data_IF_394533365664
#
_entry.id   IF_394533365664
#
_cell.length_a   1.000
_cell.length_b   1.000
_cell.length_c   1.000
_cell.angle_alpha   90.00
_cell.angle_beta   90.00
_cell.angle_gamma   90.00
#
_symmetry.space_group_name_H-M   'P 1'
#
loop_
_entity.id
_entity.type
_entity.pdbx_description
1 polymer ?
#
# COMPACT_ATOMS: atom_id res chain seq x y z
N UNK A 1 11.71 8.65 -14.11
CA UNK A 1 11.25 9.58 -13.17
C UNK A 1 11.65 11.03 -13.92
N UNK A 2 11.98 11.37 -15.04
CA UNK A 2 12.24 12.98 -15.19
C UNK A 2 10.69 12.96 -16.65
N UNK A 3 10.41 11.85 -17.07
CA UNK A 3 9.80 12.26 -17.85
C UNK A 3 8.11 11.91 -17.18
N UNK A 4 7.41 11.64 -16.31
CA UNK A 4 6.78 12.83 -15.23
C UNK A 4 6.30 13.58 -14.64
N UNK A 5 7.93 13.93 -13.67
CA UNK A 5 8.32 15.32 -13.39
C UNK A 5 7.69 16.06 -14.04
N UNK A 6 8.32 16.25 -15.50
CA UNK A 6 8.14 17.46 -16.26
C UNK A 6 6.63 18.33 -16.38
N UNK A 7 5.64 16.87 -15.90
CA UNK A 7 3.93 17.08 -16.17
C UNK A 7 3.23 17.63 -14.96
N UNK A 8 4.30 16.65 -13.65
CA UNK A 8 3.37 16.72 -12.55
C UNK A 8 4.88 17.13 -11.46
N UNK A 9 4.39 18.66 -10.68
CA UNK A 9 5.58 19.03 -9.78
C UNK A 9 5.48 18.13 -8.19
N UNK A 10 6.18 18.26 -7.72
CA UNK A 10 6.17 16.98 -6.21
C UNK A 10 5.73 15.88 -6.08
N UNK A 11 6.15 15.32 -6.96
CA UNK A 11 5.53 14.20 -7.39
C UNK A 11 6.71 12.61 -6.96
N UNK A 12 6.26 11.61 -6.33
CA UNK A 12 6.73 10.34 -6.12
C UNK A 12 5.86 8.94 -7.47
N UNK A 13 6.57 9.06 -7.96
CA UNK A 13 6.23 7.98 -9.23
C UNK A 13 6.48 6.35 -8.71
N UNK A 14 5.90 5.67 -8.58
CA UNK A 14 5.57 3.95 -7.44
C UNK A 14 5.87 3.10 -9.10
N UNK A 15 6.67 2.48 -8.87
CA UNK A 15 7.25 1.26 -9.64
C UNK A 15 5.99 0.15 -9.10
N UNK A 16 4.85 -0.61 -9.40
CA UNK A 16 3.76 -1.52 -9.03
C UNK A 16 5.06 -3.09 -9.35
N UNK A 17 5.47 -3.25 -8.84
CA UNK A 17 6.08 -4.56 -8.42
C UNK A 17 5.25 -6.09 -8.92
N UNK A 18 4.32 -6.22 -8.83
CA UNK A 18 3.53 -7.31 -9.71
C UNK A 18 3.46 -7.16 -10.89
N UNK A 19 4.28 -6.23 -12.03
CA UNK A 19 4.50 -5.82 -13.18
C UNK A 19 5.89 -7.16 -13.75
N UNK A 20 6.48 -6.78 -12.87
CA UNK A 20 7.98 -7.60 -12.75
C UNK A 20 9.17 -7.16 -11.56
N UNK A 21 9.38 -7.91 -10.61
CA UNK A 21 10.57 -7.56 -9.29
C UNK A 21 11.37 -8.38 -9.25
N UNK A 22 12.53 -8.08 -9.36
CA UNK A 22 13.86 -8.92 -8.82
C UNK A 22 14.70 -7.80 -8.75
N UNK A 23 16.02 -8.44 -7.88
CA UNK A 23 16.86 -7.81 -6.98
C UNK A 23 17.38 -6.78 -8.40
N UNK A 24 17.96 -7.29 -9.27
CA UNK A 24 18.34 -5.78 -10.21
C UNK A 24 17.77 -5.02 -10.66
N UNK A 25 16.23 -5.11 -11.20
CA UNK A 25 15.25 -4.03 -11.25
C UNK A 25 15.09 -3.42 -9.98
N UNK A 26 15.08 -4.21 -8.89
CA UNK A 26 14.74 -3.17 -7.59
C UNK A 26 15.78 -2.22 -7.44
N UNK A 27 17.12 -2.82 -7.72
CA UNK A 27 18.41 -1.59 -7.70
C UNK A 27 18.41 -0.16 -8.74
N UNK A 28 18.02 -0.75 -9.87
CA UNK A 28 17.47 0.39 -10.87
C UNK A 28 16.47 1.40 -10.59
N UNK A 29 15.76 0.74 -9.73
CA UNK A 29 14.28 2.10 -9.66
C UNK A 29 14.96 2.58 -8.23
N UNK A 30 15.78 2.37 -7.49
CA UNK A 30 16.13 2.27 -5.95
C UNK A 30 17.06 3.88 -6.75
N UNK A 31 17.99 3.44 -8.05
CA UNK A 31 19.08 4.88 -8.26
C UNK A 31 18.34 5.69 -9.10
N UNK A 32 17.40 5.54 -9.60
CA UNK A 32 15.72 6.12 -10.26
C UNK A 32 15.27 7.31 -9.24
N UNK A 33 15.56 6.47 -8.12
CA UNK A 33 15.02 7.17 -7.07
C UNK A 33 13.24 7.45 -7.34
N UNK A 34 12.87 6.27 -7.56
CA UNK A 34 11.56 5.63 -7.48
C UNK A 34 11.00 4.89 -6.20
N UNK A 35 10.01 4.86 -5.98
CA UNK A 35 8.80 4.35 -5.37
C UNK A 35 8.38 2.84 -5.75
N UNK A 36 8.31 2.14 -4.41
CA UNK A 36 7.78 0.59 -5.33
C UNK A 36 6.52 0.22 -4.54
N UNK A 37 5.96 -0.13 -5.35
CA UNK A 37 4.69 -0.79 -4.58
C UNK A 37 4.80 -2.30 -4.80
N UNK A 38 4.68 -2.86 -4.05
CA UNK A 38 4.76 -4.29 -3.65
C UNK A 38 3.30 -4.64 -2.60
N UNK A 39 3.01 -6.17 -2.88
CA UNK A 39 1.67 -6.59 -2.59
C UNK A 39 2.04 -8.10 -1.81
N UNK A 40 3.08 -8.41 -1.33
CA UNK A 40 3.20 -9.81 -0.76
C UNK A 40 4.50 -9.35 0.06
N UNK A 41 4.80 -10.12 0.74
CA UNK A 41 6.18 -10.70 1.78
C UNK A 41 7.28 -11.17 1.09
N UNK A 42 6.99 -11.70 0.08
CA UNK A 42 8.54 -11.91 -1.05
C UNK A 42 9.09 -10.77 -1.61
N UNK A 43 7.67 -9.66 -2.50
CA UNK A 43 8.43 -8.55 -2.67
C UNK A 43 9.08 -7.47 -1.90
N UNK A 44 8.39 -7.39 -0.35
CA UNK A 44 8.76 -6.64 0.43
C UNK A 44 10.31 -7.82 1.01
N UNK A 45 10.60 -8.66 1.15
CA UNK A 45 12.20 -9.24 1.14
C UNK A 45 13.08 -9.20 -0.42
N UNK A 46 12.79 -9.04 -1.44
CA UNK A 46 13.26 -8.87 -2.72
C UNK A 46 13.79 -6.95 -2.27
N UNK A 47 12.79 -6.20 -1.67
CA UNK A 47 13.29 -5.01 -1.81
C UNK A 47 14.48 -4.54 -0.55
N UNK A 48 13.96 -5.28 0.36
CA UNK A 48 14.51 -5.50 1.97
C UNK A 48 16.04 -5.58 1.87
N UNK A 49 16.29 -6.96 0.80
CA UNK A 49 18.05 -7.67 0.47
C UNK A 49 18.63 -6.83 -0.50
N UNK A 50 17.73 -5.43 -1.08
CA UNK A 50 18.36 -4.84 -1.42
C UNK A 50 18.69 -3.10 -1.41
N UNK A 51 18.27 -3.25 0.04
CA UNK A 51 18.58 -2.11 0.86
C UNK A 51 17.33 -1.09 0.27
N UNK A 52 16.16 -0.96 -0.43
CA UNK A 52 15.62 -0.14 -1.04
C UNK A 52 15.06 0.75 0.32
N UNK A 53 15.07 2.24 -0.43
CA UNK A 53 15.05 3.40 0.64
C UNK A 53 13.34 2.88 1.48
N UNK A 54 12.94 2.26 2.82
CA UNK A 54 11.66 1.87 3.18
C UNK A 54 10.52 2.70 3.03
N UNK A 55 11.08 4.10 3.38
CA UNK A 55 10.04 5.38 3.31
C UNK A 55 9.35 5.30 1.67
N UNK A 56 9.59 4.78 1.17
CA UNK A 56 8.86 4.89 -0.59
C UNK A 56 8.64 3.55 -0.68
N UNK A 57 8.90 2.70 -0.08
CA UNK A 57 7.86 1.27 -0.08
C UNK A 57 6.47 1.44 0.25
N UNK A 58 5.39 1.04 -0.70
CA UNK A 58 3.97 1.02 -0.57
C UNK A 58 3.70 -0.15 -0.36
N UNK A 59 2.92 -0.61 0.50
CA UNK A 59 2.64 -2.20 1.22
C UNK A 59 1.28 -2.32 0.70
N UNK A 60 0.88 -2.74 -0.41
CA UNK A 60 -0.44 -3.08 -0.79
C UNK A 60 -1.03 -4.79 -0.74
N UNK A 61 -2.21 -4.74 -0.91
CA UNK A 61 -2.23 -6.27 -0.57
C UNK A 61 -4.12 -6.32 0.05
N UNK A 62 -4.89 -7.04 -0.81
CA UNK A 62 -6.10 -7.44 -0.23
C UNK A 62 -6.37 -8.10 1.26
N UNK A 63 -5.38 -9.24 1.25
CA UNK A 63 -5.48 -10.27 2.18
C UNK A 63 -3.95 -10.31 2.87
N UNK A 64 -3.48 -9.39 3.70
CA UNK A 64 -1.76 -9.35 4.12
C UNK A 64 -1.85 -9.84 5.17
N UNK A 65 -1.27 -11.26 5.56
CA UNK A 65 -0.77 -11.88 6.77
C UNK A 65 -0.18 -10.61 7.86
N UNK A 66 -0.41 -11.68 9.40
CA UNK A 66 0.06 -11.22 10.48
C UNK A 66 1.87 -10.60 9.97
N UNK A 67 2.35 -11.81 10.03
CA UNK A 67 3.70 -12.11 9.56
C UNK A 67 3.94 -10.85 8.63
N UNK A 68 3.49 -10.58 7.44
CA UNK A 68 3.92 -9.98 6.46
C UNK A 68 3.48 -8.32 7.02
N UNK A 69 2.56 -8.01 7.61
CA UNK A 69 1.95 -6.81 8.63
C UNK A 69 3.01 -6.84 9.47
N UNK A 70 3.91 -7.66 10.45
CA UNK A 70 5.20 -7.46 11.07
C UNK A 70 6.28 -7.10 10.59
N UNK A 71 6.49 -7.87 9.06
CA UNK A 71 7.82 -7.20 8.40
C UNK A 71 7.72 -6.08 7.92
N UNK A 72 6.43 -5.38 7.56
CA UNK A 72 6.45 -4.06 6.92
C UNK A 72 6.65 -2.94 8.43
N UNK A 73 6.13 -3.40 9.07
CA UNK A 73 6.28 -2.69 10.88
C UNK A 73 7.64 -2.81 10.96
N UNK A 74 8.01 -3.86 11.58
CA UNK A 74 9.98 -4.03 11.57
C UNK A 74 10.69 -3.47 10.48
N UNK A 75 10.72 -3.42 8.94
CA UNK A 75 11.14 -2.92 8.55
C UNK A 75 10.92 -1.30 8.04
N UNK A 76 9.99 -0.67 9.12
CA UNK A 76 9.67 0.48 8.80
C UNK A 76 8.91 1.26 7.34
N UNK A 77 8.15 0.25 6.69
CA UNK A 77 8.08 0.12 5.48
C UNK A 77 6.92 2.07 4.93
N UNK A 78 7.86 2.64 4.46
CA UNK A 78 6.61 3.87 4.22
C UNK A 78 5.38 4.11 4.37
N UNK A 79 4.44 2.93 3.67
CA UNK A 79 3.03 3.29 3.87
C UNK A 79 2.37 1.57 3.67
N UNK A 80 1.71 1.62 4.62
CA UNK A 80 0.65 -0.04 4.54
C UNK A 80 -0.58 1.10 3.61
N UNK A 81 -0.84 0.22 3.04
CA UNK A 81 -2.43 0.58 1.58
C UNK A 81 -3.20 -0.63 2.21
N UNK A 82 -3.91 0.30 3.69
CA UNK A 82 -5.12 -0.86 4.35
C UNK A 82 -6.64 -1.14 3.19
N UNK A 83 -6.79 -2.31 3.31
CA UNK A 83 -7.85 -2.49 2.04
C UNK A 83 -9.01 -2.84 2.69
N UNK A 84 -9.04 -3.39 3.95
CA UNK A 84 -10.31 -3.87 4.91
C UNK A 84 -10.42 -3.19 6.35
N UNK A 85 -11.69 -3.73 6.91
CA UNK A 85 -11.88 -3.13 8.02
C UNK A 85 -10.95 -4.30 9.00
N UNK A 86 -11.09 -5.44 9.01
CA UNK A 86 -10.16 -6.60 9.58
C UNK A 86 -8.45 -6.03 9.60
N UNK A 87 -8.46 -6.20 8.73
CA UNK A 87 -6.44 -5.57 8.29
C UNK A 87 -6.93 -4.17 8.99
N UNK A 88 -7.33 -2.81 9.30
CA UNK A 88 -7.10 -1.67 10.04
C UNK A 88 -7.15 -1.68 11.64
N UNK A 89 -7.98 -3.19 12.02
CA UNK A 89 -7.74 -3.51 13.57
C UNK A 89 -6.66 -4.50 13.39
N UNK A 90 -6.04 -4.99 12.84
CA UNK A 90 -5.35 -5.86 12.90
C UNK A 90 -3.81 -5.06 13.05
N UNK A 91 -3.41 -3.48 12.63
CA UNK A 91 -2.29 -3.22 11.96
C UNK A 91 -2.40 -2.38 13.36
N UNK A 92 -4.00 -1.24 13.90
CA UNK A 92 -3.64 -0.81 15.13
C UNK A 92 -2.90 -1.73 16.14
N UNK A 93 -3.74 -2.87 16.54
CA UNK A 93 -3.41 -3.70 17.30
C UNK A 93 -1.91 -3.96 17.16
N UNK A 94 -1.31 -4.76 16.06
CA UNK A 94 0.29 -4.77 15.88
C UNK A 94 0.88 -3.81 16.64
N UNK A 95 0.50 -2.76 15.86
CA UNK A 95 1.18 -1.21 16.69
C UNK A 95 1.20 -1.02 17.86
N UNK A 96 0.12 -1.38 18.41
CA UNK A 96 0.28 -0.47 20.19
C UNK A 96 1.43 -2.03 20.48
N UNK A 97 1.37 -3.19 20.51
CA UNK A 97 2.17 -4.56 20.66
C UNK A 97 3.18 -3.99 20.86
N UNK A 98 3.69 -3.44 19.19
CA UNK A 98 5.10 -3.44 19.04
C UNK A 98 5.81 -2.25 19.51
N UNK A 99 4.71 -1.02 19.74
CA UNK A 99 4.89 0.91 19.94
C UNK A 99 5.50 1.16 18.77
N UNK A 100 5.59 0.73 18.14
CA UNK A 100 5.84 1.22 16.74
C UNK A 100 4.44 2.23 16.03
N UNK A 101 5.03 3.14 15.15
CA UNK A 101 3.90 4.00 14.30
C UNK A 101 4.28 3.30 12.67
N UNK A 102 2.65 3.43 12.11
CA UNK A 102 2.60 3.11 10.72
C UNK A 102 1.98 4.34 10.17
N UNK A 103 2.63 4.79 9.01
CA UNK A 103 1.96 6.16 8.02
C UNK A 103 0.92 4.85 6.93
N UNK A 104 -0.33 5.00 6.57
CA UNK A 104 -1.47 3.86 6.49
C UNK A 104 -1.93 5.33 5.29
N UNK A 105 -2.64 4.03 3.98
CA UNK A 105 -3.42 4.73 3.20
C UNK A 105 -4.73 4.28 3.41
N UNK A 106 -5.83 4.11 2.81
CA UNK A 106 -7.39 3.56 2.68
C UNK A 106 -7.42 3.14 1.62
N UNK A 107 -7.65 2.14 0.66
CA UNK A 107 -7.51 1.86 -0.21
C UNK A 107 -9.57 2.46 -0.67
N UNK A 108 -10.01 3.61 -1.24
CA UNK A 108 -11.34 3.46 -1.53
C UNK A 108 -11.60 2.88 -2.94
N UNK A 109 -13.25 2.82 -3.00
CA UNK A 109 -13.49 1.91 -4.19
C UNK A 109 -14.73 3.00 -3.86
N UNK A 110 -14.46 4.10 -5.69
CA UNK A 110 -15.48 4.70 -5.57
C UNK A 110 -17.06 4.45 -6.69
N UNK A 111 -16.55 3.27 -7.28
CA UNK A 111 -18.19 2.77 -8.10
C UNK A 111 -17.97 2.92 -9.11
N UNK A 112 -16.60 3.33 -9.53
CA UNK A 112 -16.33 3.88 -11.08
C UNK A 112 -15.98 2.63 -11.78
N UNK A 113 -16.82 2.38 -13.27
CA UNK A 113 -16.13 1.54 -14.15
C UNK A 113 -15.52 2.16 -15.21
N UNK A 114 -14.41 2.45 -15.16
CA UNK A 114 -13.47 3.07 -16.53
C UNK A 114 -13.62 2.43 -17.79
N UNK A 115 -14.78 1.71 -17.92
CA UNK A 115 -15.40 1.08 -19.71
C UNK A 115 -14.51 0.48 -19.81
N UNK A 116 -13.71 -0.62 -19.32
CA UNK A 116 -12.57 -1.31 -19.83
C UNK A 116 -13.48 -2.94 -19.95
N UNK A 117 -12.44 -3.54 -20.49
CA UNK A 117 -13.18 -5.25 -20.52
C UNK A 117 -13.90 -5.34 -19.06
N UNK A 118 -14.59 -6.59 -18.83
CA UNK A 118 -15.31 -6.77 -17.81
C UNK A 118 -14.38 -7.49 -16.67
N UNK A 119 -13.27 -7.93 -17.36
CA UNK A 119 -12.43 -8.76 -16.54
C UNK A 119 -11.11 -7.96 -15.92
N UNK A 120 -11.11 -6.95 -16.39
CA UNK A 120 -10.20 -5.93 -16.21
C UNK A 120 -10.25 -4.93 -15.33
N UNK A 121 -11.45 -4.79 -15.26
CA UNK A 121 -12.65 -3.41 -14.35
C UNK A 121 -12.15 -3.99 -12.70
N UNK A 122 -11.70 -3.20 -12.16
CA UNK A 122 -11.39 -3.20 -10.58
C UNK A 122 -11.66 -1.91 -10.13
N UNK A 123 -12.76 -1.52 -8.99
CA UNK A 123 -12.94 -0.36 -8.57
C UNK A 123 -14.64 -0.44 -8.39
N UNK A 124 -15.46 -0.94 -9.29
CA UNK A 124 -17.20 -1.20 -8.63
C UNK A 124 -17.45 -1.91 -7.81
N UNK A 125 -18.96 -1.84 -7.29
CA UNK A 125 -19.50 -1.76 -5.83
C UNK A 125 -18.84 -3.77 -5.68
N UNK A 126 -18.73 -4.34 -6.41
CA UNK A 126 -18.57 -6.09 -6.38
C UNK A 126 -17.54 -6.08 -6.11
N UNK A 127 -15.85 -5.13 -6.36
CA UNK A 127 -14.93 -5.32 -5.94
C UNK A 127 -14.46 -5.73 -4.62
N UNK A 128 -13.59 -7.04 -4.47
CA UNK A 128 -13.14 -7.46 -3.25
C UNK A 128 -12.11 -6.58 -2.86
N UNK A 129 -11.73 -5.35 -2.84
CA UNK A 129 -10.70 -4.19 -2.75
C UNK A 129 -11.19 -3.24 -2.79
N UNK A 130 -10.68 -2.90 -1.35
CA UNK A 130 -10.83 -1.34 -0.66
C UNK A 130 -12.02 -1.01 0.28
N UNK A 131 -12.57 0.13 0.41
CA UNK A 131 -13.44 0.66 1.23
C UNK A 131 -14.53 1.27 0.16
N UNK A 132 -15.67 0.25 0.12
CA UNK A 132 -16.94 0.98 -0.60
C UNK A 132 -16.92 2.72 -0.48
N UNK A 133 -17.09 3.49 -1.08
CA UNK A 133 -17.60 5.17 -0.76
C UNK A 133 -19.25 5.08 -0.22
N UNK A 134 -20.25 4.64 -1.62
CA UNK A 134 -21.30 4.21 -1.51
C UNK A 134 -22.54 3.94 -0.49
N UNK A 135 -21.65 2.88 0.84
CA UNK A 135 -22.08 2.01 1.67
C UNK A 135 -21.74 2.97 2.81
N UNK A 136 -20.86 3.87 2.59
CA UNK A 136 -20.18 4.31 4.16
C UNK A 136 -19.31 3.35 4.82
N UNK A 137 -18.68 2.27 4.21
CA UNK A 137 -17.47 1.43 4.83
C UNK A 137 -16.37 2.54 4.90
N UNK A 138 -15.56 3.54 3.75
CA UNK A 138 -14.88 4.40 3.67
C UNK A 138 -14.85 5.53 4.85
N UNK A 139 -16.29 5.43 5.41
CA UNK A 139 -16.21 6.71 6.71
C UNK A 139 -15.68 6.16 7.35
N UNK A 140 -16.55 5.01 8.08
CA UNK A 140 -16.13 4.08 8.93
C UNK A 140 -14.61 3.33 9.29
N UNK A 141 -14.06 3.61 7.82
CA UNK A 141 -12.59 3.06 8.02
C UNK A 141 -11.47 4.51 8.35
N UNK A 142 -12.39 5.59 7.76
CA UNK A 142 -11.82 6.89 8.18
C UNK A 142 -11.75 7.41 9.89
N UNK A 143 -12.48 7.03 10.20
CA UNK A 143 -13.28 7.43 11.54
C UNK A 143 -12.59 6.40 12.61
N UNK A 144 -11.94 5.37 12.10
CA UNK A 144 -11.46 4.26 13.23
C UNK A 144 -9.63 4.45 12.86
N UNK A 145 -9.60 4.98 12.09
CA UNK A 145 -8.30 5.01 11.86
C UNK A 145 -7.26 6.52 12.35
N UNK A 146 -7.99 7.39 12.87
CA UNK A 146 -8.10 9.02 12.97
C UNK A 146 -8.32 8.53 14.81
N UNK A 147 -9.02 7.73 15.30
CA UNK A 147 -8.83 6.93 16.34
C UNK A 147 -7.94 6.22 16.58
N UNK A 148 -7.31 5.76 16.02
CA UNK A 148 -5.65 4.73 16.41
C UNK A 148 -4.57 5.92 16.57
N UNK A 149 -3.90 5.67 17.98
CA UNK A 149 -3.00 6.54 18.14
C UNK A 149 -1.74 6.55 17.46
N UNK A 150 -1.43 4.92 16.78
CA UNK A 150 -0.20 4.59 16.71
C UNK A 150 -0.26 4.17 14.70
N UNK A 151 -1.80 5.00 13.98
CA UNK A 151 -1.63 5.16 12.83
C UNK A 151 -1.55 6.40 12.51
N UNK A 152 -1.42 6.83 11.17
CA UNK A 152 -1.47 7.94 10.80
C UNK A 152 -1.60 8.16 9.52
#
# INVERSE_FOLDING_TARGET
KTEFSQYYPDILVIYAAKAFLNKALALVLKEEGLGLDTVSGGELYIAHSVDFPPAKIYFHGNNKTIEELELALNWNVGRVVVDNLYELKLLDRLTKETKLKQDILLRLTPGVDPHTHQYTTTGTLDSKFGFPLATGQAEKAVKQAISAPNLN
#
